data_IF_819820400437
#
_entry.id   IF_819820400437
#
_cell.length_a   1.000
_cell.length_b   1.000
_cell.length_c   1.000
_cell.angle_alpha   90.00
_cell.angle_beta   90.00
_cell.angle_gamma   90.00
#
_symmetry.space_group_name_H-M   'P 1'
#
loop_
_entity.id
_entity.type
_entity.pdbx_description
1 polymer ?
#
# COMPACT_ATOMS: atom_id res chain seq x y z
N UNK A 1 -8.41 -11.06 -12.47
CA UNK A 1 -9.03 -10.54 -13.84
C UNK A 1 -9.72 -11.16 -15.00
N UNK A 2 -9.77 -12.48 -14.83
CA UNK A 2 -10.62 -13.57 -15.74
C UNK A 2 -11.56 -13.75 -15.78
N UNK A 3 -11.84 -13.39 -14.30
CA UNK A 3 -13.43 -13.12 -14.11
C UNK A 3 -14.25 -12.29 -14.27
N UNK A 4 -13.74 -11.09 -14.49
CA UNK A 4 -13.96 -9.49 -14.67
C UNK A 4 -14.09 -9.64 -16.44
N UNK A 5 -12.88 -10.35 -17.32
CA UNK A 5 -13.34 -10.46 -18.74
C UNK A 5 -14.23 -11.41 -19.00
N UNK A 6 -14.43 -12.00 -18.14
CA UNK A 6 -15.81 -13.12 -18.42
C UNK A 6 -17.10 -12.76 -17.92
N UNK A 7 -17.02 -11.42 -17.52
CA UNK A 7 -18.46 -10.82 -17.15
C UNK A 7 -18.72 -11.44 -15.53
N UNK A 8 -18.20 -12.32 -15.04
CA UNK A 8 -18.16 -13.02 -13.72
C UNK A 8 -17.92 -12.31 -12.37
N UNK A 9 -18.99 -11.71 -12.23
CA UNK A 9 -19.56 -10.46 -10.84
C UNK A 9 -18.98 -11.26 -9.61
N UNK A 10 -19.94 -12.28 -9.36
CA UNK A 10 -19.21 -13.41 -7.98
C UNK A 10 -17.84 -13.88 -7.65
N UNK A 11 -17.44 -14.61 -9.22
CA UNK A 11 -16.17 -15.12 -9.04
C UNK A 11 -15.21 -13.67 -8.94
N UNK A 12 -15.83 -12.75 -9.68
CA UNK A 12 -14.71 -11.63 -9.65
C UNK A 12 -14.22 -10.79 -8.28
N UNK A 13 -15.29 -10.61 -7.30
CA UNK A 13 -15.44 -10.38 -6.01
C UNK A 13 -15.01 -11.05 -5.23
N UNK A 14 -14.89 -12.37 -5.38
CA UNK A 14 -14.30 -13.68 -4.16
C UNK A 14 -12.77 -13.47 -4.65
N UNK A 15 -12.37 -13.58 -6.04
CA UNK A 15 -11.17 -13.08 -6.27
C UNK A 15 -10.67 -11.79 -5.78
N UNK A 16 -11.36 -10.72 -5.88
CA UNK A 16 -10.87 -9.45 -5.58
C UNK A 16 -10.75 -9.59 -3.64
N UNK A 17 -11.06 -10.03 -2.65
CA UNK A 17 -11.57 -10.20 -1.51
C UNK A 17 -10.57 -10.65 -1.24
N UNK A 18 -10.01 -12.16 -1.55
CA UNK A 18 -9.41 -12.87 -1.28
C UNK A 18 -7.58 -12.31 -1.43
N UNK A 19 -7.54 -11.65 -2.75
CA UNK A 19 -6.40 -10.64 -3.34
C UNK A 19 -6.50 -9.80 -2.17
N UNK A 20 -7.09 -8.97 -1.61
CA UNK A 20 -6.99 -7.88 -0.65
C UNK A 20 -6.42 -8.72 1.35
N UNK A 21 -7.16 -9.24 1.16
CA UNK A 21 -6.84 -10.43 2.46
C UNK A 21 -5.21 -10.72 2.11
N UNK A 22 -4.56 -11.50 1.28
CA UNK A 22 -3.79 -11.41 0.77
C UNK A 22 -2.47 -10.65 1.41
N UNK A 23 -2.69 -9.05 0.65
CA UNK A 23 -2.26 -7.87 1.18
C UNK A 23 -1.98 -7.55 2.92
N UNK A 24 -3.59 -7.90 3.42
CA UNK A 24 -3.48 -7.77 4.69
C UNK A 24 -2.64 -8.79 5.61
N UNK A 25 -2.34 -9.95 5.02
CA UNK A 25 -1.63 -11.54 5.77
C UNK A 25 -0.41 -10.64 5.28
N UNK A 26 0.34 -10.25 4.05
CA UNK A 26 1.41 -9.65 4.01
C UNK A 26 1.86 -8.51 5.00
N UNK A 27 1.33 -7.74 5.24
CA UNK A 27 1.59 -6.68 5.93
C UNK A 27 1.82 -7.41 7.55
N UNK A 28 0.96 -8.12 7.61
CA UNK A 28 1.31 -9.11 9.32
C UNK A 28 2.64 -9.63 9.40
N UNK A 29 2.80 -10.45 8.20
CA UNK A 29 4.17 -11.03 8.08
C UNK A 29 5.06 -9.92 8.19
N UNK A 30 4.98 -9.11 7.56
CA UNK A 30 6.41 -7.98 7.26
C UNK A 30 6.50 -7.64 8.22
N UNK A 31 5.31 -7.57 8.84
CA UNK A 31 5.39 -6.49 10.72
C UNK A 31 6.21 -7.43 11.89
N UNK A 32 6.39 -8.83 11.34
CA UNK A 32 7.21 -9.42 12.49
C UNK A 32 8.69 -9.85 12.13
N UNK A 33 9.00 -8.90 11.17
CA UNK A 33 10.51 -8.46 11.27
C UNK A 33 10.73 -6.98 10.83
N UNK A 34 11.97 -7.02 12.15
CA UNK A 34 12.54 -5.40 12.07
C UNK A 34 12.55 -5.06 10.55
N UNK A 35 13.19 -5.38 10.05
CA UNK A 35 13.90 -5.14 8.19
C UNK A 35 12.93 -5.05 7.76
N UNK A 36 12.10 -5.04 7.94
CA UNK A 36 10.62 -4.80 7.09
C UNK A 36 9.75 -4.05 7.53
N UNK A 37 10.29 -3.16 8.65
CA UNK A 37 8.81 -2.28 9.21
C UNK A 37 9.53 -0.54 8.86
N UNK A 38 8.66 -0.20 7.97
CA UNK A 38 8.13 1.45 7.91
C UNK A 38 8.71 1.94 8.76
N UNK A 39 7.80 2.12 9.67
CA UNK A 39 8.64 2.76 11.14
C UNK A 39 10.15 2.96 11.16
N UNK A 40 10.90 2.26 11.22
CA UNK A 40 12.07 2.12 11.26
C UNK A 40 12.74 3.28 10.47
N UNK A 41 12.39 3.23 9.17
CA UNK A 41 12.56 4.10 7.96
C UNK A 41 12.24 5.80 8.25
N UNK A 42 11.30 5.74 8.65
CA UNK A 42 10.61 6.80 8.96
C UNK A 42 10.65 7.70 10.44
N UNK A 43 11.40 6.81 11.31
CA UNK A 43 12.13 6.96 12.66
C UNK A 43 13.43 7.74 12.43
N UNK A 44 14.16 6.81 11.32
CA UNK A 44 15.62 7.19 10.94
C UNK A 44 15.87 8.44 10.21
N UNK A 45 14.96 8.77 9.45
CA UNK A 45 15.03 9.69 8.58
C UNK A 45 14.31 11.31 9.37
N UNK A 46 13.49 11.21 10.47
CA UNK A 46 13.62 12.33 11.38
C UNK A 46 14.34 12.55 12.15
N UNK A 47 15.13 11.39 12.41
CA UNK A 47 16.23 11.70 13.43
C UNK A 47 17.61 12.31 12.89
N UNK A 48 17.68 12.47 11.38
CA UNK A 48 18.12 13.70 10.68
C UNK A 48 18.35 15.16 10.84
N UNK A 49 16.82 15.81 11.12
CA UNK A 49 16.67 16.84 11.34
C UNK A 49 16.51 17.15 13.06
N UNK A 50 17.06 18.31 12.82
CA UNK A 50 17.35 18.89 14.38
C UNK A 50 15.88 19.80 14.21
N UNK A 51 15.46 20.62 13.64
CA UNK A 51 14.28 21.75 13.86
C UNK A 51 12.88 20.40 13.58
N UNK A 52 11.84 21.01 14.17
CA UNK A 52 10.24 20.36 14.02
C UNK A 52 10.27 20.06 11.97
N UNK A 53 9.99 21.37 11.63
CA UNK A 53 10.22 21.10 10.39
C UNK A 53 11.22 20.66 9.01
N UNK A 54 12.94 21.02 9.78
CA UNK A 54 13.83 19.58 9.27
C UNK A 54 13.07 18.31 9.29
N UNK A 55 12.48 17.89 10.59
CA UNK A 55 12.01 16.33 10.71
C UNK A 55 11.09 16.31 9.94
N UNK A 56 9.53 17.31 9.41
CA UNK A 56 8.60 16.77 8.99
C UNK A 56 9.15 16.75 6.95
N UNK A 57 10.20 17.83 6.65
CA UNK A 57 10.44 17.35 5.71
C UNK A 57 11.61 15.79 5.02
N UNK A 58 12.24 15.75 6.32
CA UNK A 58 12.77 14.27 6.17
C UNK A 58 11.90 13.30 5.80
N UNK A 59 10.64 13.19 7.12
CA UNK A 59 9.56 12.38 6.61
C UNK A 59 8.89 12.27 5.24
N UNK A 60 8.82 13.39 5.01
CA UNK A 60 8.33 13.45 3.64
C UNK A 60 8.80 12.82 1.90
N UNK A 61 10.42 12.99 1.82
CA UNK A 61 11.41 12.95 1.74
C UNK A 61 11.19 11.59 1.74
N UNK A 62 12.00 10.58 2.59
CA UNK A 62 11.57 9.38 3.09
C UNK A 62 10.25 8.75 2.53
N UNK A 63 9.21 8.77 2.69
CA UNK A 63 8.21 8.31 1.89
C UNK A 63 7.76 8.63 0.66
N UNK A 64 8.68 10.21 0.45
CA UNK A 64 8.30 10.16 -1.34
C UNK A 64 9.39 9.50 -2.26
N UNK A 65 10.52 9.32 -1.70
CA UNK A 65 11.54 8.35 -2.12
C UNK A 65 10.86 6.97 -2.56
N UNK A 66 10.47 6.26 -1.89
CA UNK A 66 10.09 4.71 -1.63
C UNK A 66 8.90 4.74 -2.61
N UNK A 67 7.81 5.56 -3.01
CA UNK A 67 6.62 6.01 -3.59
C UNK A 67 6.74 6.76 -5.00
N UNK A 68 6.77 7.82 -4.74
CA UNK A 68 6.15 8.72 -6.20
C UNK A 68 7.22 9.07 -7.24
N UNK A 69 8.49 9.11 -5.71
CA UNK A 69 9.86 9.32 -6.38
C UNK A 69 10.39 11.07 -6.51
N UNK A 70 8.92 11.64 -6.59
CA UNK A 70 9.15 13.47 -7.18
C UNK A 70 7.66 13.55 -7.23
N UNK A 71 7.74 14.57 -7.11
CA UNK A 71 6.17 15.61 -6.27
C UNK A 71 4.89 15.27 -7.20
N UNK A 72 4.98 14.73 -8.05
CA UNK A 72 4.23 14.44 -9.16
C UNK A 72 4.32 12.93 -9.86
N UNK A 73 4.69 11.81 -8.85
CA UNK A 73 4.70 10.88 -9.41
C UNK A 73 5.72 10.53 -10.69
N UNK A 74 6.30 11.79 -10.40
CA UNK A 74 7.64 11.29 -12.26
C UNK A 74 8.12 9.73 -12.24
N UNK A 75 8.40 9.09 -10.98
CA UNK A 75 9.16 7.81 -11.48
C UNK A 75 8.20 7.03 -10.01
N UNK A 76 6.91 6.58 -9.99
CA UNK A 76 6.29 5.81 -9.13
C UNK A 76 6.52 4.91 -9.31
N UNK A 77 6.49 4.06 -7.73
CA UNK A 77 7.08 2.87 -7.57
C UNK A 77 8.34 2.15 -8.01
N UNK A 78 9.44 3.40 -8.04
CA UNK A 78 10.45 2.64 -8.69
C UNK A 78 11.40 2.15 -7.26
N UNK A 79 11.54 2.95 -6.40
CA UNK A 79 12.26 2.43 -4.99
C UNK A 79 11.25 1.92 -3.82
N UNK A 80 10.24 1.12 -4.43
CA UNK A 80 9.12 0.38 -3.89
C UNK A 80 9.70 -0.55 -2.80
N UNK A 81 9.20 -0.58 -1.38
CA UNK A 81 9.64 -1.84 -0.35
C UNK A 81 8.20 -2.53 0.23
N UNK A 82 8.81 -3.48 0.25
CA UNK A 82 7.71 -4.42 0.94
C UNK A 82 7.82 -4.28 2.21
N UNK A 83 7.72 -3.13 2.93
CA UNK A 83 7.31 -3.30 4.07
C UNK A 83 6.44 -3.17 4.88
N UNK A 84 5.94 -3.57 6.09
CA UNK A 84 4.53 -3.16 6.57
C UNK A 84 4.71 -1.79 7.04
N UNK A 85 3.27 -1.53 7.03
CA UNK A 85 3.29 -0.09 6.92
C UNK A 85 2.65 0.72 5.27
N UNK A 86 3.63 0.00 4.39
CA UNK A 86 3.94 0.87 3.12
C UNK A 86 2.67 -0.46 2.13
N UNK A 87 3.17 -1.65 2.86
CA UNK A 87 1.45 -2.37 2.23
C UNK A 87 0.53 -2.07 3.00
N UNK A 88 -0.04 -1.69 3.73
CA UNK A 88 -1.16 -1.50 4.30
C UNK A 88 -1.80 -0.26 3.96
N UNK A 89 -0.62 1.04 3.91
CA UNK A 89 -1.30 2.23 3.57
C UNK A 89 -0.98 3.21 2.41
N UNK A 90 -0.46 1.98 1.45
CA UNK A 90 0.31 2.37 0.42
C UNK A 90 -0.26 1.78 -0.76
N UNK A 91 -0.25 0.17 -0.45
CA UNK A 91 -0.28 -1.02 -1.85
C UNK A 91 -1.54 -0.98 -1.64
N UNK A 92 -2.51 -1.51 -0.31
CA UNK A 92 -3.55 -1.88 -0.08
C UNK A 92 -4.71 -1.07 -0.89
N UNK A 93 -4.80 -0.01 -0.09
CA UNK A 93 -5.78 0.74 -0.41
C UNK A 93 -5.89 1.86 -1.99
N UNK A 94 -4.91 1.43 -2.72
CA UNK A 94 -4.49 1.54 -4.40
C UNK A 94 -5.44 0.09 -5.15
N UNK A 95 -4.86 -0.62 -4.17
CA UNK A 95 -5.66 -2.12 -5.14
C UNK A 95 -6.96 -2.37 -4.87
N UNK A 96 -7.54 -1.89 -3.31
CA UNK A 96 -9.02 -1.67 -2.79
C UNK A 96 -9.27 -0.69 -3.99
N UNK A 97 -8.67 0.68 -4.23
CA UNK A 97 -10.00 1.46 -4.98
C UNK A 97 -10.06 0.72 -6.62
N UNK A 98 -8.57 0.42 -7.03
CA UNK A 98 -8.54 -0.56 -8.46
C UNK A 98 -9.86 -1.17 -8.51
N UNK A 99 -9.57 -2.67 -7.93
CA UNK A 99 -10.95 -3.58 -7.59
C UNK A 99 -12.31 -3.11 -7.60
N UNK A 100 -12.56 -2.23 -6.74
CA UNK A 100 -13.88 -1.39 -6.60
C UNK A 100 -14.09 -0.66 -7.83
N UNK A 101 -13.52 -0.23 -8.11
CA UNK A 101 -13.46 0.04 -9.58
C UNK A 101 -13.84 -0.41 -10.93
N UNK A 102 -13.08 -1.41 -11.24
CA UNK A 102 -13.52 -2.39 -11.81
C UNK A 102 -14.88 -3.43 -11.46
N UNK A 103 -15.22 -3.57 -10.36
CA UNK A 103 -16.39 -4.42 -10.06
C UNK A 103 -17.35 -3.02 -10.18
N UNK A 104 -17.91 -2.21 -9.94
CA UNK A 104 -18.37 -0.51 -10.38
C UNK A 104 -18.84 -1.47 -11.71
N UNK A 105 -17.92 -0.95 -12.74
CA UNK A 105 -17.29 -0.99 -14.20
C UNK A 105 -18.34 -2.79 -14.95
N UNK A 106 -18.03 -3.71 -14.07
CA UNK A 106 -19.12 -4.91 -13.80
C UNK A 106 -20.02 -5.06 -13.92
N UNK A 107 -20.53 -4.51 -12.23
CA UNK A 107 -22.21 -4.66 -12.11
C UNK A 107 -22.39 -3.66 -12.65
N UNK A 108 -22.02 -2.54 -13.03
CA UNK A 108 -23.34 -1.37 -13.81
C UNK A 108 -23.20 -1.90 -15.40
N UNK A 109 -22.12 -2.74 -15.76
CA UNK A 109 -21.94 -2.60 -17.51
C UNK A 109 -21.47 -1.58 -18.13
N UNK A 110 -20.82 -0.37 -17.08
CA UNK A 110 -20.26 0.84 -17.66
C UNK A 110 -18.94 0.83 -18.21
N UNK A 111 -18.20 1.02 -19.11
CA UNK A 111 -16.03 0.71 -19.18
C UNK A 111 -15.57 0.98 -18.10
N UNK A 112 -14.89 0.73 -18.02
CA UNK A 112 -13.97 1.46 -17.25
C UNK A 112 -12.73 2.41 -17.39
N UNK A 113 -13.15 3.29 -16.80
CA UNK A 113 -12.35 4.37 -16.71
C UNK A 113 -11.20 4.61 -16.21
N UNK A 114 -10.03 3.91 -16.83
CA UNK A 114 -8.38 4.10 -16.31
C UNK A 114 -7.67 5.47 -16.03
N UNK A 115 -8.10 5.96 -16.78
CA UNK A 115 -7.67 7.73 -16.77
C UNK A 115 -8.15 8.22 -15.17
N UNK A 116 -9.44 7.66 -14.87
CA UNK A 116 -10.09 8.38 -13.66
C UNK A 116 -9.54 7.75 -12.78
N UNK A 117 -9.50 6.21 -12.81
CA UNK A 117 -9.14 5.52 -11.81
C UNK A 117 -7.77 5.78 -11.05
N UNK A 118 -6.37 6.09 -12.40
CA UNK A 118 -5.47 6.20 -12.02
C UNK A 118 -5.23 7.89 -11.28
N UNK A 119 -6.40 8.97 -11.41
CA UNK A 119 -6.26 9.91 -11.16
C UNK A 119 -6.82 9.90 -9.42
N UNK A 120 -7.55 9.11 -9.47
CA UNK A 120 -8.25 8.68 -8.24
C UNK A 120 -7.66 8.17 -6.84
N UNK A 121 -6.59 7.27 -7.76
CA UNK A 121 -5.82 6.63 -6.68
C UNK A 121 -4.20 7.21 -6.28
N UNK A 122 -4.08 8.27 -7.37
CA UNK A 122 -3.03 9.69 -7.22
C UNK A 122 -3.60 10.05 -5.88
N UNK A 123 -4.90 10.49 -5.98
CA UNK A 123 -4.92 11.98 -4.89
C UNK A 123 -5.44 11.47 -3.75
N UNK A 124 -6.02 10.24 -3.67
CA UNK A 124 -6.93 9.56 -2.21
C UNK A 124 -5.72 8.55 -1.57
N UNK A 125 -4.60 8.29 -2.17
CA UNK A 125 -4.03 7.12 -1.82
C UNK A 125 -2.15 7.83 -1.97
N UNK A 126 -1.96 7.83 -3.08
CA UNK A 126 -0.48 8.12 -2.96
C UNK A 126 0.44 9.29 -2.93
N UNK A 127 -0.68 10.65 -2.77
CA UNK A 127 -0.15 12.09 -2.71
C UNK A 127 -0.30 12.26 -1.19
N UNK A 128 -2.00 11.04 -0.07
CA UNK A 128 -2.10 12.02 0.99
C UNK A 128 -0.82 10.84 1.88
N UNK A 129 -0.25 9.72 1.40
CA UNK A 129 0.20 8.50 1.94
C UNK A 129 1.96 9.77 1.96
N UNK A 130 2.30 10.21 0.90
CA UNK A 130 3.55 11.23 1.06
C UNK A 130 3.34 12.74 1.98
N UNK A 131 2.25 13.10 2.20
CA UNK A 131 1.92 14.48 3.37
C UNK A 131 1.63 13.79 4.35
N UNK A 132 1.62 12.35 4.73
CA UNK A 132 0.87 11.78 6.19
C UNK A 132 1.99 12.15 7.34
N UNK A 133 1.79 12.06 8.40
CA UNK A 133 2.46 12.24 9.49
C UNK A 133 2.11 11.31 10.36
N UNK A 134 1.53 9.82 10.07
CA UNK A 134 1.44 8.65 10.56
C UNK A 134 2.67 8.21 11.49
N UNK A 135 2.56 7.93 12.23
CA UNK A 135 3.70 7.42 13.11
C UNK A 135 3.79 5.43 12.86
N UNK A 136 4.15 4.81 12.70
CA UNK A 136 4.17 3.23 12.75
C UNK A 136 4.94 2.65 13.31
N UNK A 137 4.83 1.38 13.85
CA UNK A 137 5.90 0.33 14.88
C UNK A 137 7.10 -0.17 14.02
N UNK A 138 8.35 0.24 15.27
CA UNK A 138 9.48 0.11 14.94
C UNK A 138 9.98 -1.10 15.69
N UNK A 139 9.57 -1.50 16.56
CA UNK A 139 9.71 -2.78 17.05
C UNK A 139 8.95 -3.93 16.09
N UNK A 140 9.12 -5.55 15.84
CA UNK A 140 8.23 -6.13 15.46
C UNK A 140 7.50 -7.08 16.14
N UNK A 141 6.06 -7.90 15.65
CA UNK A 141 5.40 -8.16 16.70
C UNK A 141 4.55 -9.42 15.81
N UNK A 142 4.89 -10.76 17.14
CA UNK A 142 4.91 -12.04 16.39
C UNK A 142 5.92 -12.50 16.10
N UNK A 143 5.50 -14.18 15.45
CA UNK A 143 6.51 -14.47 14.99
C UNK A 143 7.22 -14.70 13.83
N UNK A 144 7.78 -14.69 12.91
CA UNK A 144 7.40 -14.71 11.63
C UNK A 144 7.47 -16.31 11.00
N UNK A 145 7.85 -17.16 11.44
CA UNK A 145 7.51 -18.69 10.69
C UNK A 145 6.11 -18.69 11.34
N UNK A 146 5.63 -19.11 12.68
CA UNK A 146 4.31 -19.03 13.05
C UNK A 146 3.44 -18.22 12.03
N UNK A 147 3.75 -17.29 11.90
CA UNK A 147 2.93 -16.19 10.94
C UNK A 147 2.64 -16.90 9.40
N UNK A 148 3.86 -17.40 9.32
CA UNK A 148 4.10 -18.00 7.34
C UNK A 148 3.05 -18.87 7.54
N UNK A 149 3.72 -20.22 7.94
CA UNK A 149 2.68 -21.40 8.67
C UNK A 149 1.25 -21.42 8.80
N UNK A 150 0.86 -20.35 9.20
CA UNK A 150 -0.80 -20.01 9.43
C UNK A 150 -1.40 -19.02 7.95
N UNK A 151 -0.14 -18.62 7.24
CA UNK A 151 -0.81 -18.41 6.21
C UNK A 151 -0.61 -19.45 5.07
N UNK A 152 -0.07 -20.36 5.16
CA UNK A 152 0.29 -21.60 4.12
C UNK A 152 -0.70 -22.70 4.19
N UNK A 153 -1.82 -22.70 5.99
CA UNK A 153 -2.62 -23.64 5.88
C UNK A 153 -4.13 -22.99 5.27
N UNK A 154 -4.15 -21.70 4.78
CA UNK A 154 -5.18 -21.34 4.50
C UNK A 154 -5.76 -21.67 3.35
#
# INVERSE_FOLDING_TARGET
MSAFRQGNVSGFQQSAKLFLNLLADLNVLLGSNKDFLLGRWLKAAKALGTTAQEKQLYEYNARNQITLWGPRGEIVDYANKQWAGVVSHYFLPRWNLFLNALNTSLVTGTPFDQARTTQWIFTEVEELFVLDTTTFPTSPEGDSIAIAMDIHAR
#
